data_IF_983892032665
#
_entry.id   IF_983892032665
#
_cell.length_a   1.000
_cell.length_b   1.000
_cell.length_c   1.000
_cell.angle_alpha   90.00
_cell.angle_beta   90.00
_cell.angle_gamma   90.00
#
_symmetry.space_group_name_H-M   'P 1'
#
loop_
_entity.id
_entity.type
_entity.pdbx_description
1 polymer ?
#
# COMPACT_ATOMS: atom_id res chain seq x y z
N UNK A 1 -14.16 -4.17 -11.49
CA UNK A 1 -15.18 -3.80 -11.95
C UNK A 1 -16.29 -4.30 -12.22
N UNK A 2 -16.50 -5.39 -11.97
CA UNK A 2 -18.18 -5.99 -12.24
C UNK A 2 -19.18 -5.66 -10.99
N UNK A 3 -18.54 -5.18 -9.90
CA UNK A 3 -19.41 -5.71 -8.38
C UNK A 3 -19.46 -3.95 -8.39
N UNK A 4 -18.95 -2.73 -9.63
CA UNK A 4 -19.25 -1.49 -9.43
C UNK A 4 -20.68 -0.84 -9.84
N UNK A 5 -21.04 -0.14 -8.98
CA UNK A 5 -22.71 0.28 -9.35
C UNK A 5 -22.62 1.31 -10.87
N UNK A 6 -23.30 0.49 -11.49
CA UNK A 6 -23.00 0.49 -13.11
C UNK A 6 -24.05 1.62 -13.65
N UNK A 7 -25.14 1.71 -12.71
CA UNK A 7 -26.01 2.64 -12.77
C UNK A 7 -25.51 4.12 -12.79
N UNK A 8 -24.31 3.99 -11.85
CA UNK A 8 -24.02 5.65 -10.95
C UNK A 8 -22.50 5.77 -11.38
N UNK A 9 -21.76 5.05 -12.07
CA UNK A 9 -20.50 4.94 -12.16
C UNK A 9 -20.45 3.96 -14.07
N UNK A 10 -19.39 4.91 -14.74
CA UNK A 10 -18.98 4.16 -16.00
C UNK A 10 -17.44 4.07 -15.89
N UNK A 11 -16.89 2.11 -15.77
CA UNK A 11 -15.53 2.23 -15.45
C UNK A 11 -14.79 2.28 -16.40
N UNK A 12 -13.72 2.82 -16.58
CA UNK A 12 -12.52 2.87 -17.84
C UNK A 12 -11.62 2.21 -17.47
N UNK A 13 -11.13 0.98 -17.65
CA UNK A 13 -10.38 0.13 -17.45
C UNK A 13 -8.76 0.75 -17.87
N UNK A 14 -7.96 0.86 -17.13
CA UNK A 14 -6.29 1.20 -17.16
C UNK A 14 -5.54 -0.01 -16.46
N UNK A 15 -4.52 0.01 -17.46
CA UNK A 15 -3.64 -0.89 -17.60
C UNK A 15 -1.93 -0.24 -17.60
N UNK A 16 -1.31 -0.51 -16.31
CA UNK A 16 -0.24 0.13 -16.17
C UNK A 16 0.63 -0.81 -16.09
N UNK A 17 1.76 -0.50 -17.49
CA UNK A 17 2.99 -2.32 -17.64
C UNK A 17 4.39 -1.64 -16.41
N UNK A 18 4.81 -2.65 -16.37
CA UNK A 18 6.25 -2.55 -15.50
C UNK A 18 7.35 -1.46 -16.76
N UNK A 19 7.36 -1.19 -17.38
CA UNK A 19 8.10 0.44 -18.09
C UNK A 19 6.71 1.89 -18.02
N UNK A 20 5.53 1.39 -17.16
CA UNK A 20 4.75 2.85 -17.14
C UNK A 20 3.99 3.49 -18.50
N UNK A 21 3.60 2.41 -19.14
CA UNK A 21 2.93 2.68 -20.27
C UNK A 21 2.04 2.52 -20.07
N UNK A 22 0.87 3.46 -20.35
CA UNK A 22 -0.52 3.18 -19.52
C UNK A 22 -1.30 2.65 -21.24
N UNK A 23 -2.20 1.75 -20.86
CA UNK A 23 -3.07 1.12 -22.14
C UNK A 23 -4.77 1.13 -21.00
N UNK A 24 -5.74 1.79 -22.38
CA UNK A 24 -7.18 1.14 -22.23
C UNK A 24 -8.30 0.89 -23.14
N UNK A 25 -9.02 -0.01 -22.48
CA UNK A 25 -9.74 -0.64 -23.53
C UNK A 25 -10.90 -1.51 -23.04
N UNK A 26 -11.63 -1.93 -23.70
CA UNK A 26 -12.92 -2.68 -23.23
C UNK A 26 -12.51 -4.03 -22.79
N UNK A 27 -11.48 -4.64 -23.52
CA UNK A 27 -10.92 -6.10 -23.45
C UNK A 27 -9.97 -6.36 -22.05
N UNK A 28 -9.72 -5.23 -21.26
CA UNK A 28 -8.59 -5.26 -20.41
C UNK A 28 -9.98 -5.49 -18.88
N UNK A 29 -10.85 -5.88 -19.07
CA UNK A 29 -12.18 -6.12 -18.28
C UNK A 29 -12.00 -7.84 -18.11
N UNK A 30 -11.20 -8.37 -18.76
CA UNK A 30 -11.60 -10.01 -19.21
C UNK A 30 -10.15 -10.53 -19.18
N UNK A 31 -9.94 -11.41 -17.95
CA UNK A 31 -8.45 -12.11 -17.11
C UNK A 31 -7.91 -12.69 -18.21
N UNK A 32 -8.48 -13.22 -19.27
CA UNK A 32 -7.75 -13.85 -20.65
C UNK A 32 -6.99 -12.55 -21.33
N UNK A 33 -7.17 -11.64 -21.48
CA UNK A 33 -5.87 -10.67 -22.09
C UNK A 33 -5.03 -10.55 -21.25
N UNK A 34 -4.69 -10.83 -20.02
CA UNK A 34 -3.60 -11.10 -19.34
C UNK A 34 -2.84 -12.04 -19.71
N UNK A 35 -3.06 -12.89 -19.83
CA UNK A 35 -2.61 -14.46 -20.30
C UNK A 35 -1.49 -14.18 -21.39
N UNK A 36 -1.72 -12.95 -22.10
CA UNK A 36 -0.78 -13.01 -23.32
C UNK A 36 -0.51 -11.18 -23.75
N UNK A 37 0.73 -10.80 -23.02
CA UNK A 37 0.74 -9.21 -23.13
C UNK A 37 0.57 -8.64 -24.78
N UNK A 38 0.86 -9.50 -25.45
CA UNK A 38 0.41 -9.33 -26.83
C UNK A 38 -0.80 -8.72 -27.66
N UNK A 39 -1.75 -9.26 -27.05
CA UNK A 39 -3.25 -9.28 -26.83
C UNK A 39 -3.50 -7.92 -26.39
N UNK A 40 -2.90 -7.68 -25.46
CA UNK A 40 -3.07 -5.78 -25.01
C UNK A 40 -2.16 -4.83 -25.48
N UNK A 41 -1.19 -5.10 -25.93
CA UNK A 41 -0.38 -4.12 -27.31
C UNK A 41 -1.17 -3.98 -28.59
N UNK A 42 -1.80 -5.16 -29.13
CA UNK A 42 -2.38 -4.74 -30.01
C UNK A 42 -4.17 -4.56 -30.32
N UNK A 43 -4.81 -4.70 -28.63
CA UNK A 43 -5.93 -4.34 -29.48
C UNK A 43 -6.65 -3.26 -28.07
N UNK A 44 -5.60 -3.27 -26.92
CA UNK A 44 -5.63 -2.06 -25.96
C UNK A 44 -4.92 -0.62 -26.63
N UNK A 45 -5.59 0.54 -26.34
CA UNK A 45 -5.56 1.85 -27.07
C UNK A 45 -4.20 2.53 -25.93
N UNK A 46 -3.03 2.42 -26.31
CA UNK A 46 -2.25 3.29 -25.65
C UNK A 46 -2.32 4.52 -25.29
N UNK A 47 -2.81 4.71 -23.79
CA UNK A 47 -2.30 6.42 -23.88
C UNK A 47 -1.76 7.21 -22.57
N UNK A 48 -2.06 8.35 -22.80
CA UNK A 48 -1.42 9.10 -21.50
C UNK A 48 -2.76 9.83 -20.73
N UNK A 49 -2.60 10.50 -19.44
CA UNK A 49 -3.48 10.59 -18.59
C UNK A 49 -2.88 12.79 -18.33
N UNK A 50 -3.55 13.67 -18.88
CA UNK A 50 -3.63 14.71 -19.00
C UNK A 50 -4.39 15.66 -18.25
N UNK A 51 -4.28 16.55 -17.48
CA UNK A 51 -5.33 17.79 -17.29
C UNK A 51 -4.73 18.46 -18.09
N UNK A 52 -6.09 18.98 -18.78
CA UNK A 52 -6.51 19.92 -19.44
C UNK A 52 -7.48 21.34 -19.12
N UNK A 53 -7.07 22.42 -18.54
CA UNK A 53 -7.70 23.26 -17.78
C UNK A 53 -9.30 22.59 -16.54
N UNK A 54 -8.58 22.01 -16.16
CA UNK A 54 -9.35 21.05 -14.94
C UNK A 54 -10.30 19.78 -15.45
N UNK A 55 -10.16 19.50 -16.59
CA UNK A 55 -10.72 17.91 -17.21
C UNK A 55 -9.34 17.44 -17.44
N UNK A 56 -9.64 16.08 -16.62
CA UNK A 56 -9.10 14.67 -16.85
C UNK A 56 -8.77 14.11 -18.09
N UNK A 57 -8.27 13.99 -18.91
CA UNK A 57 -8.42 13.50 -20.14
C UNK A 57 -7.91 12.18 -20.18
N UNK A 58 -7.58 10.66 -20.75
CA UNK A 58 -7.18 9.82 -21.56
C UNK A 58 -7.17 10.20 -22.78
N UNK A 59 -5.80 10.45 -23.28
CA UNK A 59 -5.37 10.88 -24.41
C UNK A 59 -4.61 10.11 -25.31
N UNK A 60 -5.47 9.48 -26.70
CA UNK A 60 -4.56 8.72 -26.99
C UNK A 60 -3.12 8.72 -27.64
N UNK A 61 -1.84 8.07 -27.44
CA UNK A 61 -0.41 8.28 -27.47
C UNK A 61 -0.43 8.99 -29.05
N UNK A 62 -1.03 8.29 -30.43
CA UNK A 62 -0.89 8.84 -31.61
C UNK A 62 -2.70 8.73 -32.10
N UNK A 63 -2.68 9.70 -33.30
CA UNK A 63 -3.51 9.74 -34.03
C UNK A 63 -4.23 11.45 -33.99
N UNK A 64 -5.08 11.65 -35.04
CA UNK A 64 -5.61 12.90 -35.23
C UNK A 64 -6.78 13.54 -34.05
N UNK A 65 -7.55 12.48 -34.02
CA UNK A 65 -8.56 12.78 -32.55
C UNK A 65 -7.84 12.19 -31.39
N UNK A 66 -7.00 12.69 -30.56
CA UNK A 66 -6.51 12.26 -29.60
C UNK A 66 -7.19 12.07 -28.07
N UNK A 67 -8.12 12.95 -28.09
CA UNK A 67 -9.10 12.94 -26.88
C UNK A 67 -10.25 11.56 -26.84
N UNK A 68 -9.62 10.45 -26.11
CA UNK A 68 -10.43 9.46 -25.97
C UNK A 68 -11.65 9.20 -25.00
N UNK A 69 -11.20 9.75 -23.53
CA UNK A 69 -12.22 9.75 -22.31
C UNK A 69 -11.51 10.53 -21.83
N UNK A 70 -13.26 10.94 -21.14
CA UNK A 70 -12.75 12.03 -19.82
C UNK A 70 -13.26 10.77 -18.47
N UNK A 71 -12.46 11.72 -17.36
CA UNK A 71 -12.15 10.82 -16.29
C UNK A 71 -12.64 12.01 -14.73
N UNK A 72 -13.15 11.28 -13.99
CA UNK A 72 -13.70 12.00 -13.12
C UNK A 72 -13.15 11.59 -11.70
N UNK A 73 -12.59 10.41 -11.53
CA UNK A 73 -12.12 9.69 -10.11
C UNK A 73 -11.50 8.74 -10.86
N UNK A 74 -9.77 8.37 -10.31
CA UNK A 74 -9.32 7.39 -10.45
C UNK A 74 -9.54 6.59 -9.33
N UNK A 75 -9.35 5.22 -9.49
CA UNK A 75 -9.84 4.30 -8.76
C UNK A 75 -8.46 3.21 -8.54
N UNK A 76 -7.40 3.42 -7.78
CA UNK A 76 -6.45 2.73 -7.58
C UNK A 76 -5.97 1.25 -7.50
N UNK A 77 -5.66 0.16 -7.99
CA UNK A 77 -5.66 -1.35 -7.87
C UNK A 77 -4.50 -1.71 -8.21
N UNK A 78 -3.59 -1.48 -8.14
CA UNK A 78 -2.16 -1.54 -8.10
C UNK A 78 -1.02 -1.82 -6.99
N UNK A 79 -0.42 -3.05 -7.22
CA UNK A 79 0.47 -3.69 -6.40
C UNK A 79 1.99 -3.03 -7.23
N UNK A 80 3.17 -2.91 -6.41
CA UNK A 80 4.91 -3.27 -6.61
C UNK A 80 5.30 -1.93 -6.65
N UNK A 81 6.11 -1.90 -6.67
CA UNK A 81 7.26 -0.42 -7.25
C UNK A 81 6.54 0.56 -8.11
N UNK A 82 7.07 2.11 -8.01
CA UNK A 82 6.54 2.70 -8.68
C UNK A 82 4.68 2.92 -9.12
N UNK A 83 4.11 2.25 -7.52
CA UNK A 83 2.78 2.19 -7.62
C UNK A 83 2.07 2.07 -6.63
N UNK A 84 1.97 1.19 -5.61
CA UNK A 84 1.62 1.55 -4.44
C UNK A 84 2.52 2.17 -3.10
N UNK A 85 3.69 2.14 -4.04
CA UNK A 85 4.97 3.07 -3.04
C UNK A 85 4.82 4.90 -3.32
N UNK A 86 3.68 5.01 -3.65
CA UNK A 86 3.21 6.14 -3.57
C UNK A 86 3.69 6.99 -4.89
N UNK A 87 4.23 6.33 -5.94
CA UNK A 87 4.61 6.50 -7.21
C UNK A 87 3.24 7.18 -8.52
N UNK A 88 2.38 6.06 -8.67
CA UNK A 88 0.84 6.32 -9.23
C UNK A 88 0.37 7.19 -8.73
N UNK A 89 0.22 7.52 -7.39
CA UNK A 89 -0.67 8.36 -6.88
C UNK A 89 0.21 9.93 -6.63
N UNK A 90 1.28 10.25 -6.42
CA UNK A 90 1.74 11.21 -6.70
C UNK A 90 1.80 12.08 -8.22
N UNK A 91 1.80 10.81 -9.40
CA UNK A 91 1.15 11.82 -10.58
C UNK A 91 -0.31 11.76 -10.49
N UNK A 92 -1.21 11.16 -9.69
CA UNK A 92 -2.37 11.61 -9.83
C UNK A 92 -2.47 13.19 -9.32
N UNK A 93 -2.02 13.18 -7.83
CA UNK A 93 -1.98 14.24 -7.19
C UNK A 93 -1.42 15.40 -7.90
N UNK A 94 -0.15 15.18 -8.61
CA UNK A 94 0.43 16.23 -9.83
C UNK A 94 -0.42 16.89 -10.80
N UNK A 95 -0.99 16.04 -11.43
CA UNK A 95 -2.63 16.23 -12.43
C UNK A 95 -3.56 16.70 -11.93
N UNK A 96 -3.67 16.56 -10.17
CA UNK A 96 -4.88 17.44 -9.89
C UNK A 96 -6.41 16.33 -9.66
N UNK A 97 -5.80 15.20 -10.14
CA UNK A 97 -6.82 14.09 -10.10
C UNK A 97 -7.63 13.63 -9.29
N UNK A 98 -8.79 13.75 -8.91
CA UNK A 98 -9.29 12.55 -7.44
C UNK A 98 -8.94 11.17 -7.93
N UNK A 99 -8.54 10.64 -6.87
CA UNK A 99 -8.54 9.40 -6.50
C UNK A 99 -9.27 8.62 -5.03
N UNK A 100 -9.17 7.58 -5.57
CA UNK A 100 -10.08 6.40 -3.81
C UNK A 100 -8.06 6.30 -3.24
N UNK A 101 -8.48 5.91 -1.97
CA UNK A 101 -7.22 5.09 -0.63
C UNK A 101 -6.25 6.63 -0.19
N UNK A 102 -5.22 6.07 0.18
CA UNK A 102 -4.37 6.73 0.89
C UNK A 102 -3.69 7.75 -0.50
N UNK A 103 -3.04 9.06 0.60
CA UNK A 103 -2.48 10.12 -0.50
C UNK A 103 -1.24 9.25 -0.67
N UNK A 104 0.27 10.42 -1.19
CA UNK A 104 1.32 10.03 -1.32
C UNK A 104 2.34 9.73 -0.22
N UNK A 105 1.52 10.61 0.78
CA UNK A 105 2.91 10.28 2.27
C UNK A 105 2.63 9.19 2.40
N UNK A 106 1.23 8.58 2.76
CA UNK A 106 0.77 7.60 3.79
C UNK A 106 0.98 6.39 2.66
N UNK A 107 1.01 6.35 1.61
CA UNK A 107 1.63 5.26 0.58
C UNK A 107 3.01 5.03 1.20
N UNK A 108 3.50 6.10 0.52
CA UNK A 108 5.25 6.20 0.55
C UNK A 108 5.61 5.79 2.11
N UNK A 109 5.11 5.89 3.10
CA UNK A 109 5.48 5.40 4.46
C UNK A 109 4.94 3.91 4.81
N UNK A 110 4.11 3.66 4.24
CA UNK A 110 3.77 2.45 4.99
C UNK A 110 4.20 1.01 3.93
N UNK A 111 4.93 1.82 2.77
CA UNK A 111 5.53 0.98 2.07
C UNK A 111 7.03 1.25 1.63
N UNK A 112 7.72 1.54 2.94
CA UNK A 112 8.86 1.66 3.93
C UNK A 112 8.45 1.09 4.92
N UNK A 113 9.18 -0.04 6.01
CA UNK A 113 8.95 -0.72 6.87
C UNK A 113 9.65 0.07 8.14
N UNK A 114 10.41 0.84 7.56
CA UNK A 114 11.84 1.26 8.83
C UNK A 114 11.00 2.86 9.05
N UNK A 115 10.50 3.73 8.17
CA UNK A 115 9.34 4.51 8.36
C UNK A 115 8.08 4.57 8.86
N UNK A 116 6.99 3.46 8.81
CA UNK A 116 6.10 2.59 9.23
C UNK A 116 6.46 2.71 10.56
N UNK A 117 7.29 2.05 11.17
CA UNK A 117 7.26 1.19 12.65
C UNK A 117 8.34 2.77 13.13
N UNK A 118 8.76 3.92 12.74
CA UNK A 118 9.48 5.01 13.18
C UNK A 118 8.26 6.02 13.81
N UNK A 119 7.32 5.89 12.94
CA UNK A 119 6.06 6.83 12.84
C UNK A 119 4.94 6.08 13.71
N UNK A 120 5.18 4.85 13.52
CA UNK A 120 4.19 4.07 14.47
C UNK A 120 4.22 4.13 16.42
N UNK A 121 6.20 4.09 16.34
CA UNK A 121 6.74 4.21 17.69
C UNK A 121 6.23 5.54 18.18
N UNK A 122 6.64 6.50 17.59
CA UNK A 122 6.06 7.76 17.96
C UNK A 122 5.00 8.18 18.07
N UNK A 123 4.06 7.84 17.81
CA UNK A 123 2.48 7.50 18.29
C UNK A 123 2.02 6.33 19.17
N UNK A 124 3.27 5.57 19.99
CA UNK A 124 3.03 4.83 21.18
C UNK A 124 2.02 3.52 20.75
N UNK A 125 2.69 3.52 19.17
CA UNK A 125 1.94 2.09 19.06
C UNK A 125 3.11 0.64 19.12
N UNK A 126 3.05 -0.33 19.43
CA UNK A 126 4.23 -1.59 19.87
C UNK A 126 4.37 -1.58 18.31
N UNK A 127 5.63 -1.48 17.74
CA UNK A 127 6.36 -2.99 16.86
C UNK A 127 7.17 -3.80 17.00
N UNK A 128 7.73 -4.65 16.80
CA UNK A 128 9.03 -5.44 17.38
C UNK A 128 10.06 -4.82 17.40
N UNK A 129 11.12 -5.22 18.16
CA UNK A 129 12.57 -4.53 17.96
C UNK A 129 13.28 -4.80 16.92
N UNK A 130 14.23 -3.57 16.49
CA UNK A 130 14.48 -4.21 15.11
C UNK A 130 15.99 -3.09 14.77
N UNK A 131 16.84 -3.81 14.44
CA UNK A 131 18.43 -2.39 13.88
C UNK A 131 17.90 -2.14 11.85
N UNK A 132 17.85 -1.52 11.46
CA UNK A 132 17.87 -1.14 10.23
C UNK A 132 19.27 -0.39 10.03
N UNK A 133 19.83 -0.89 8.74
CA UNK A 133 20.93 -0.08 8.25
C UNK A 133 20.85 0.01 6.56
N UNK A 134 21.79 1.02 5.68
CA UNK A 134 21.40 0.67 4.67
C UNK A 134 23.19 0.12 4.09
N UNK A 135 23.43 -0.19 2.99
CA UNK A 135 24.49 -1.13 2.18
C UNK A 135 25.46 0.39 2.28
N UNK A 136 25.12 1.67 1.97
CA UNK A 136 26.49 2.00 2.56
C UNK A 136 27.02 2.40 3.91
N UNK A 137 26.19 1.91 4.84
CA UNK A 137 26.02 1.98 6.58
C UNK A 137 27.04 0.87 6.54
N UNK A 138 26.81 -0.35 6.11
CA UNK A 138 27.14 -1.67 6.32
C UNK A 138 28.75 -2.24 5.56
N UNK A 139 28.98 -0.94 4.50
CA UNK A 139 30.06 -0.90 3.92
C UNK A 139 30.86 0.04 5.06
N UNK A 140 30.87 1.01 5.54
CA UNK A 140 31.14 2.13 6.45
C UNK A 140 31.43 1.28 7.57
N UNK A 141 30.61 0.71 8.44
CA UNK A 141 31.06 0.40 9.89
C UNK A 141 30.52 -0.95 9.93
N UNK A 142 30.50 -1.82 9.26
CA UNK A 142 30.04 -3.26 9.64
C UNK A 142 29.94 -3.67 11.38
N UNK A 143 31.14 -3.33 11.79
CA UNK A 143 31.33 -3.93 13.11
C UNK A 143 30.24 -3.32 14.04
N UNK A 144 30.21 -1.63 14.02
CA UNK A 144 29.22 -1.15 14.66
C UNK A 144 27.47 -1.97 14.62
N UNK A 145 27.11 -2.12 13.71
CA UNK A 145 25.87 -2.65 12.87
C UNK A 145 25.28 -3.96 13.75
N UNK A 146 26.60 -4.62 13.50
CA UNK A 146 26.93 -6.08 14.24
C UNK A 146 26.39 -5.86 15.88
N UNK A 147 27.39 -5.03 16.49
CA UNK A 147 27.18 -4.54 18.08
C UNK A 147 25.67 -4.17 18.24
N UNK A 148 25.10 -3.65 17.90
CA UNK A 148 23.34 -3.46 16.97
C UNK A 148 22.47 -4.26 16.86
N UNK A 149 22.56 -5.03 16.26
CA UNK A 149 21.96 -6.23 16.47
C UNK A 149 22.47 -7.89 17.06
N UNK A 150 23.75 -7.44 17.94
CA UNK A 150 24.11 -8.08 19.35
C UNK A 150 22.61 -8.35 20.30
N UNK A 151 22.16 -7.17 20.42
CA UNK A 151 21.39 -6.36 20.98
C UNK A 151 19.91 -7.15 21.24
N UNK A 152 19.47 -7.53 19.97
CA UNK A 152 18.56 -8.41 20.03
C UNK A 152 18.41 -9.83 20.18
N UNK A 153 16.85 -10.49 20.04
CA UNK A 153 16.95 -11.88 20.78
C UNK A 153 17.12 -12.79 19.69
N UNK A 154 17.81 -13.65 19.38
CA UNK A 154 17.25 -14.89 18.10
C UNK A 154 16.58 -16.23 18.63
N UNK A 155 15.83 -16.24 17.69
CA UNK A 155 15.81 -16.28 16.13
C UNK A 155 15.86 -14.09 15.45
N UNK A 156 15.99 -13.83 14.39
CA UNK A 156 15.87 -12.72 13.91
C UNK A 156 15.72 -13.25 12.15
N UNK A 157 14.60 -12.09 11.97
CA UNK A 157 14.41 -12.14 10.67
C UNK A 157 15.03 -10.93 9.96
N UNK A 158 15.33 -10.90 8.39
CA UNK A 158 16.00 -10.08 7.96
C UNK A 158 15.09 -9.79 6.56
N UNK A 159 14.98 -8.20 6.35
CA UNK A 159 14.01 -7.88 5.35
C UNK A 159 14.56 -7.17 4.57
N UNK A 160 13.86 -7.20 3.29
CA UNK A 160 14.18 -5.76 2.95
C UNK A 160 13.66 -4.59 3.17
N UNK A 161 13.66 -3.95 3.33
CA UNK A 161 13.08 -2.40 3.88
C UNK A 161 11.41 -1.81 3.27
N UNK A 162 11.65 -1.89 1.58
CA UNK A 162 11.20 -1.70 0.73
C UNK A 162 10.83 -2.81 -0.20
N UNK A 163 9.72 -3.42 0.39
CA UNK A 163 9.09 -4.52 -0.38
C UNK A 163 7.88 -5.06 -0.70
N UNK A 164 7.41 -6.14 -0.85
CA UNK A 164 6.25 -6.88 -0.39
C UNK A 164 6.24 -8.38 -0.69
N UNK A 165 5.43 -9.30 -0.62
CA UNK A 165 4.86 -10.66 -0.31
C UNK A 165 5.85 -11.72 -0.16
N UNK A 166 6.71 -11.12 0.89
CA UNK A 166 7.57 -11.74 1.19
C UNK A 166 8.75 -12.06 0.33
N UNK A 167 9.78 -11.76 -0.41
CA UNK A 167 10.74 -11.55 -1.25
C UNK A 167 11.49 -11.19 -0.23
N UNK A 168 13.03 -11.95 -0.30
CA UNK A 168 14.24 -11.51 -0.07
C UNK A 168 14.20 -11.75 1.32
N UNK A 169 13.59 -12.67 1.92
CA UNK A 169 13.04 -12.34 3.54
C UNK A 169 13.96 -13.65 3.88
N UNK A 170 15.19 -13.55 5.01
CA UNK A 170 15.92 -14.75 5.95
C UNK A 170 15.41 -15.03 7.17
N UNK A 171 15.30 -15.96 7.86
CA UNK A 171 15.66 -16.25 9.16
C UNK A 171 16.80 -16.69 9.66
N UNK A 172 17.22 -16.15 10.67
CA UNK A 172 18.50 -16.27 11.30
C UNK A 172 18.13 -17.17 12.36
N UNK A 173 18.72 -17.98 12.76
CA UNK A 173 18.52 -19.10 14.42
C UNK A 173 20.03 -18.52 15.12
N UNK A 174 20.97 -18.76 14.17
CA UNK A 174 22.53 -17.86 15.09
C UNK A 174 23.58 -17.53 14.59
N UNK A 175 24.00 -16.51 15.27
CA UNK A 175 25.07 -15.47 14.57
C UNK A 175 25.79 -15.71 13.77
N UNK A 176 26.05 -16.93 13.16
CA UNK A 176 27.08 -17.68 12.35
C UNK A 176 26.43 -17.24 10.89
N UNK A 177 24.85 -17.56 10.64
CA UNK A 177 24.60 -17.05 9.71
C UNK A 177 24.21 -16.06 9.22
N UNK A 178 24.36 -14.96 10.05
CA UNK A 178 23.66 -13.43 10.15
C UNK A 178 24.20 -13.25 8.83
N UNK A 179 25.56 -12.91 8.65
CA UNK A 179 26.45 -12.20 7.23
C UNK A 179 25.65 -12.31 5.75
N UNK A 180 26.10 -13.89 5.82
CA UNK A 180 25.43 -14.09 4.43
C UNK A 180 24.22 -14.02 4.77
N UNK A 181 23.37 -14.05 5.48
CA UNK A 181 21.77 -13.62 5.16
C UNK A 181 21.87 -12.30 5.00
N UNK A 182 22.62 -11.69 5.25
CA UNK A 182 22.30 -10.06 5.29
C UNK A 182 22.95 -9.67 4.33
N UNK A 183 23.72 -10.53 3.20
CA UNK A 183 24.66 -10.07 1.66
C UNK A 183 23.21 -10.78 0.87
N UNK A 184 22.47 -12.07 1.16
CA UNK A 184 21.28 -11.90 0.26
C UNK A 184 19.95 -11.72 0.09
N UNK A 185 20.02 -10.85 1.38
CA UNK A 185 18.69 -9.65 1.74
C UNK A 185 18.89 -8.32 0.81
N UNK A 186 20.36 -7.69 0.80
CA UNK A 186 20.76 -6.89 -0.02
C UNK A 186 21.24 -6.75 -1.71
N UNK A 187 20.75 -8.69 -1.67
CA UNK A 187 20.78 -8.61 -3.56
C UNK A 187 19.20 -7.46 -3.98
N UNK A 188 18.09 -7.68 -3.06
CA UNK A 188 16.77 -7.50 -3.26
C UNK A 188 16.58 -5.78 -2.77
N UNK A 189 17.59 -5.07 -1.97
CA UNK A 189 17.27 -4.19 -1.44
C UNK A 189 18.33 -3.21 -0.76
N UNK A 190 18.44 -2.03 -0.97
CA UNK A 190 19.83 -1.50 -0.51
C UNK A 190 19.34 -0.98 1.22
N UNK A 191 18.11 -0.91 1.41
CA UNK A 191 17.64 -0.88 2.71
C UNK A 191 17.63 -2.01 3.82
N UNK A 192 18.11 -2.40 4.55
CA UNK A 192 17.62 -4.08 5.74
C UNK A 192 17.35 -3.70 6.74
N UNK A 193 16.48 -4.49 7.01
CA UNK A 193 15.62 -4.40 8.31
C UNK A 193 15.87 -5.65 8.75
N UNK A 194 16.80 -5.95 10.42
CA UNK A 194 16.50 -6.52 11.05
C UNK A 194 15.68 -6.82 12.16
N UNK A 195 14.93 -8.15 12.68
CA UNK A 195 13.79 -7.68 13.72
C UNK A 195 14.04 -9.17 14.56
N UNK A 196 13.31 -8.80 15.86
CA UNK A 196 13.41 -10.20 16.71
C UNK A 196 12.06 -11.17 15.80
N UNK A 197 12.55 -12.38 15.28
CA UNK A 197 11.53 -13.67 15.07
C UNK A 197 10.77 -14.04 16.13
N UNK A 198 9.29 -13.48 16.64
CA UNK A 198 8.57 -14.32 17.32
C UNK A 198 7.84 -15.83 17.05
N UNK A 199 8.96 -16.63 17.54
CA UNK A 199 8.44 -17.92 17.42
C UNK A 199 6.68 -18.66 17.91
N UNK A 200 6.68 -18.15 18.91
CA UNK A 200 5.07 -18.68 19.38
C UNK A 200 4.37 -17.44 18.95
N UNK A 201 3.65 -16.87 17.77
CA UNK A 201 2.71 -16.18 17.29
C UNK A 201 1.51 -16.54 16.78
N UNK A 202 0.82 -15.80 16.86
CA UNK A 202 -0.55 -15.97 15.88
C UNK A 202 -0.37 -14.38 14.93
N UNK A 203 -1.26 -14.55 14.38
CA UNK A 203 -1.19 -13.55 13.15
C UNK A 203 -2.46 -13.00 12.99
N UNK A 204 -2.61 -12.14 12.67
CA UNK A 204 -3.84 -11.24 13.07
C UNK A 204 -3.83 -9.89 11.52
N UNK A 205 -5.33 -9.71 11.29
CA UNK A 205 -5.06 -8.42 10.12
C UNK A 205 -6.87 -8.55 10.68
N UNK A 206 -6.88 -6.77 10.04
CA UNK A 206 -8.31 -6.23 10.58
C UNK A 206 -7.99 -4.81 9.26
N UNK A 207 -9.15 -5.15 8.50
CA UNK A 207 -9.22 -3.85 7.57
C UNK A 207 -9.95 -2.61 8.12
N UNK A 208 -10.03 -1.32 8.20
CA UNK A 208 -10.28 -0.43 8.30
C UNK A 208 -10.19 0.78 7.27
N UNK A 209 -11.89 1.10 7.43
CA UNK A 209 -12.28 2.42 6.75
C UNK A 209 -13.03 3.25 7.56
N UNK A 210 -12.45 4.30 6.76
CA UNK A 210 -13.00 6.01 7.19
C UNK A 210 -14.02 6.84 6.68
N UNK A 211 -15.40 6.64 7.16
CA UNK A 211 -16.55 7.32 6.64
C UNK A 211 -17.22 8.21 7.00
N UNK A 212 -17.29 9.28 6.72
CA UNK A 212 -17.37 10.74 7.28
C UNK A 212 -17.77 11.07 8.79
N UNK A 213 -16.18 10.58 8.45
CA UNK A 213 -15.47 11.01 10.02
C UNK A 213 -15.32 9.62 11.04
N UNK A 214 -16.67 8.63 10.77
CA UNK A 214 -16.74 7.57 11.54
C UNK A 214 -15.68 6.86 10.94
N UNK A 215 -14.83 5.59 12.05
CA UNK A 215 -14.64 4.20 11.70
C UNK A 215 -15.23 3.44 11.46
N UNK A 216 -15.23 2.54 10.59
CA UNK A 216 -15.52 1.00 10.20
C UNK A 216 -14.62 -0.10 10.28
N UNK A 217 -14.83 -0.52 10.96
CA UNK A 217 -13.43 -1.76 11.00
C UNK A 217 -14.31 -3.20 10.93
N UNK A 218 -13.32 -4.14 10.06
CA UNK A 218 -13.92 -5.24 9.76
C UNK A 218 -14.06 -5.91 11.01
N UNK A 219 -14.48 -7.66 10.42
CA UNK A 219 -13.75 -8.59 11.39
C UNK A 219 -12.38 -8.39 11.54
N UNK A 220 -11.87 -9.15 12.47
CA UNK A 220 -10.54 -9.61 12.36
C UNK A 220 -10.24 -11.14 12.18
N UNK A 221 -9.50 -11.44 11.22
CA UNK A 221 -9.24 -12.37 10.62
C UNK A 221 -7.99 -12.88 11.45
N UNK A 222 -7.59 -14.19 11.50
CA UNK A 222 -6.50 -14.63 11.95
C UNK A 222 -6.03 -15.60 10.82
N UNK A 223 -4.53 -15.54 10.75
CA UNK A 223 -3.96 -16.06 9.43
C UNK A 223 -3.39 -17.34 9.99
N UNK A 224 -3.14 -18.77 9.86
CA UNK A 224 -2.49 -19.93 10.29
C UNK A 224 -1.67 -20.21 9.25
N UNK A 225 0.09 -20.12 8.99
CA UNK A 225 0.81 -20.32 8.67
C UNK A 225 1.22 -21.71 9.09
N UNK A 226 1.58 -22.70 7.99
CA UNK A 226 2.72 -23.35 8.89
C UNK A 226 4.08 -22.55 8.15
N UNK A 227 5.05 -21.95 9.11
CA UNK A 227 6.44 -21.37 9.54
C UNK A 227 5.96 -20.20 8.52
N UNK A 228 7.13 -19.83 8.00
CA UNK A 228 7.37 -18.50 7.02
C UNK A 228 7.13 -19.34 6.04
N UNK A 229 6.07 -18.23 4.88
CA UNK A 229 5.69 -18.25 3.59
C UNK A 229 5.93 -17.38 2.41
N UNK A 230 7.14 -18.20 1.84
CA UNK A 230 7.80 -17.20 0.77
C UNK A 230 6.98 -16.73 -0.14
N UNK A 231 7.68 -15.61 -1.09
CA UNK A 231 6.80 -15.14 -2.44
C UNK A 231 6.58 -16.46 -3.10
N UNK A 232 7.87 -17.22 -3.48
CA UNK A 232 7.47 -18.76 -3.72
C UNK A 232 6.19 -19.83 -3.47
N UNK A 233 6.11 -19.89 -2.12
CA UNK A 233 4.83 -20.48 -1.95
C UNK A 233 3.71 -19.97 -1.89
N UNK A 234 3.78 -18.71 -1.93
CA UNK A 234 2.45 -18.12 -2.57
C UNK A 234 2.18 -17.99 -4.07
N UNK A 235 2.69 -18.16 -4.88
CA UNK A 235 2.38 -17.66 -5.82
C UNK A 235 3.05 -19.18 -7.19
N UNK A 236 3.55 -20.00 -7.02
CA UNK A 236 3.98 -20.81 -7.29
C UNK A 236 3.37 -22.30 -7.40
N UNK A 237 2.11 -22.51 -6.97
CA UNK A 237 2.12 -23.91 -6.01
C UNK A 237 0.86 -24.18 -7.37
N UNK A 238 0.89 -24.90 -8.53
CA UNK A 238 -0.29 -25.48 -9.49
C UNK A 238 -1.23 -25.98 -9.22
N UNK A 239 -1.50 -26.24 -7.88
CA UNK A 239 -2.70 -26.98 -7.26
C UNK A 239 -3.83 -26.20 -6.52
N UNK A 240 -4.95 -26.57 -7.28
CA UNK A 240 -6.15 -25.82 -6.69
C UNK A 240 -6.12 -26.62 -5.45
N UNK A 241 -6.13 -27.26 -4.46
CA UNK A 241 -5.83 -27.43 -3.22
C UNK A 241 -4.77 -26.77 -2.51
N UNK A 242 -4.85 -25.26 -2.63
CA UNK A 242 -3.58 -24.68 -1.77
C UNK A 242 -3.98 -24.47 -0.17
N UNK A 243 -4.09 -25.48 0.48
CA UNK A 243 -3.86 -25.51 1.77
C UNK A 243 -3.22 -25.21 3.02
N UNK A 244 -2.11 -24.03 2.24
CA UNK A 244 -0.89 -23.32 2.48
C UNK A 244 -1.33 -22.28 4.01
N UNK A 245 -2.75 -21.42 3.76
CA UNK A 245 -2.85 -20.72 4.32
C UNK A 245 -4.26 -20.92 4.79
N UNK A 246 -4.77 -21.57 6.34
CA UNK A 246 -6.04 -21.50 7.02
C UNK A 246 -6.17 -20.09 7.74
N UNK A 247 -7.34 -19.66 7.03
CA UNK A 247 -8.09 -18.27 7.41
C UNK A 247 -9.78 -18.70 8.10
N UNK A 248 -9.24 -17.81 9.48
CA UNK A 248 -10.13 -18.07 10.29
C UNK A 248 -10.79 -16.49 10.42
N UNK A 249 -12.29 -15.62 10.27
CA UNK A 249 -12.81 -15.10 10.52
C UNK A 249 -14.37 -15.06 11.16
N UNK A 250 -14.66 -14.66 11.98
CA UNK A 250 -13.79 -13.86 12.97
C UNK A 250 -13.12 -14.79 13.17
N UNK A 251 -11.76 -14.06 14.19
CA UNK A 251 -10.55 -14.99 14.58
C UNK A 251 -11.48 -15.53 15.80
N UNK A 252 -11.05 -16.61 16.59
CA UNK A 252 -11.16 -17.00 17.97
C UNK A 252 -10.10 -16.65 18.69
N UNK A 253 -10.41 -15.01 19.20
CA UNK A 253 -9.73 -14.41 20.68
C UNK A 253 -10.88 -14.17 21.23
N UNK A 254 -9.94 -13.85 22.70
CA UNK A 254 -10.34 -12.95 23.41
C UNK A 254 -11.56 -11.47 23.17
N UNK A 255 -12.64 -11.26 23.50
CA UNK A 255 -13.34 -9.82 23.14
C UNK A 255 -12.25 -8.80 23.14
N UNK A 256 -11.28 -8.99 24.57
CA UNK A 256 -10.22 -7.89 24.78
C UNK A 256 -9.40 -7.71 23.94
N UNK A 257 -8.80 -9.13 22.95
CA UNK A 257 -8.06 -9.18 22.24
C UNK A 257 -8.15 -8.08 21.08
N UNK A 258 -9.52 -8.59 20.55
CA UNK A 258 -10.20 -8.09 19.34
C UNK A 258 -10.37 -6.87 19.63
N UNK A 259 -10.71 -6.04 20.59
CA UNK A 259 -11.13 -4.59 21.52
C UNK A 259 -9.72 -4.18 20.98
N UNK A 260 -8.48 -4.48 21.42
CA UNK A 260 -7.08 -3.97 21.23
C UNK A 260 -6.71 -4.07 19.91
N UNK A 261 -6.88 -5.01 19.22
CA UNK A 261 -6.59 -4.95 17.47
C UNK A 261 -7.03 -4.02 17.37
N UNK A 262 -8.62 -3.52 16.99
CA UNK A 262 -9.85 -2.57 16.54
C UNK A 262 -8.82 -1.51 17.18
N UNK A 263 -8.81 -1.03 18.34
CA UNK A 263 -8.44 0.41 18.84
C UNK A 263 -6.95 0.91 18.31
N UNK A 264 -6.16 -0.10 18.23
CA UNK A 264 -4.67 0.41 17.60
C UNK A 264 -4.92 0.59 16.00
N UNK A 265 -5.83 -0.70 15.48
CA UNK A 265 -5.56 -0.16 14.07
C UNK A 265 -6.20 1.15 13.48
N UNK A 266 -7.07 1.74 14.24
CA UNK A 266 -7.97 2.96 14.05
C UNK A 266 -6.82 3.90 14.58
N UNK A 267 -6.22 3.67 15.62
CA UNK A 267 -4.90 4.76 15.89
C UNK A 267 -3.94 4.84 14.81
N UNK A 268 -3.14 3.19 14.42
CA UNK A 268 -2.71 3.45 13.05
C UNK A 268 -3.20 4.30 11.62
N UNK A 269 -4.00 4.40 11.69
CA UNK A 269 -4.81 4.51 10.41
C UNK A 269 -4.93 6.21 10.73
N UNK A 270 -5.00 6.56 11.96
CA UNK A 270 -5.09 8.42 11.87
C UNK A 270 -3.67 8.76 12.32
N UNK A 271 -2.77 7.94 12.51
CA UNK A 271 -1.45 8.42 12.91
C UNK A 271 -0.42 8.60 11.29
N UNK A 272 -1.12 7.86 10.70
CA UNK A 272 -0.19 7.72 9.23
C UNK A 272 -1.29 8.27 8.40
N UNK A 273 -2.02 8.89 8.74
CA UNK A 273 -2.90 9.59 7.46
C UNK A 273 -3.71 8.87 6.37
N UNK A 274 -3.67 8.00 6.54
CA UNK A 274 -4.63 6.77 5.56
C UNK A 274 -5.98 6.89 4.74
N UNK A 275 -6.30 6.95 4.01
CA UNK A 275 -7.69 6.85 2.89
C UNK A 275 -8.16 6.08 2.61
N UNK A 276 -9.52 5.64 2.18
CA UNK A 276 -10.06 4.50 1.91
C UNK A 276 -10.14 3.35 2.66
N UNK A 277 -10.36 1.86 2.52
CA UNK A 277 -9.61 0.93 3.14
C UNK A 277 -7.95 0.65 3.14
N UNK A 278 -7.15 0.40 4.70
CA UNK A 278 -6.40 -0.32 5.06
C UNK A 278 -5.95 -1.01 5.75
N UNK A 279 -5.53 -2.79 5.41
CA UNK A 279 -5.65 -3.04 6.03
C UNK A 279 -4.56 -3.23 7.32
N UNK A 280 -4.33 -3.49 8.01
CA UNK A 280 -3.53 -3.64 9.38
C UNK A 280 -2.93 -4.77 10.09
N UNK A 281 -2.04 -5.86 9.56
CA UNK A 281 -1.24 -6.71 9.81
C UNK A 281 -0.43 -7.03 11.38
N UNK A 282 -1.10 -7.76 12.38
CA UNK A 282 -0.39 -8.13 13.50
C UNK A 282 0.68 -9.29 13.60
N UNK A 283 1.38 -9.40 14.35
CA UNK A 283 1.85 -10.59 15.43
C UNK A 283 1.78 -10.26 16.76
N UNK A 284 0.68 -11.45 17.37
CA UNK A 284 0.64 -11.50 18.53
C UNK A 284 1.51 -12.38 19.38
N UNK A 285 2.38 -12.10 20.29
CA UNK A 285 3.44 -12.99 20.73
C UNK A 285 2.31 -13.66 21.85
N UNK A 286 2.28 -14.88 21.71
CA UNK A 286 1.26 -15.73 22.76
C UNK A 286 2.24 -16.24 24.03
N UNK A 287 3.40 -15.64 24.12
CA UNK A 287 4.54 -16.16 25.32
C UNK A 287 4.23 -14.71 26.44
N UNK A 288 4.46 -13.98 25.90
CA UNK A 288 4.92 -12.46 26.22
C UNK A 288 3.09 -11.96 26.50
N UNK A 289 2.17 -12.12 26.37
CA UNK A 289 0.83 -11.47 25.24
C UNK A 289 1.01 -10.33 24.89
N UNK A 290 1.69 -9.65 23.87
CA UNK A 290 2.24 -8.61 23.42
C UNK A 290 1.86 -8.73 21.79
N UNK A 291 0.85 -7.63 21.43
CA UNK A 291 0.05 -7.55 20.14
C UNK A 291 1.69 -5.91 19.64
N UNK A 292 1.95 -6.56 18.35
CA UNK A 292 2.75 -5.43 17.29
C UNK A 292 2.23 -5.39 16.39
N UNK A 293 2.00 -4.14 15.83
CA UNK A 293 1.65 -3.86 14.42
C UNK A 293 3.07 -4.56 13.64
N UNK A 294 2.66 -5.11 12.36
CA UNK A 294 4.00 -5.80 11.72
C UNK A 294 3.85 -4.83 10.38
N UNK A 295 2.96 -5.08 9.61
CA UNK A 295 2.70 -3.87 8.44
C UNK A 295 1.34 -3.33 8.19
N UNK A 296 1.40 -2.66 7.02
CA UNK A 296 0.27 -1.89 7.28
C UNK A 296 -0.23 -1.38 5.49
N UNK A 297 -1.24 -2.32 5.20
CA UNK A 297 -1.36 -2.13 3.38
C UNK A 297 -2.23 -0.96 2.71
N UNK A 298 -2.02 -0.40 2.08
CA UNK A 298 -2.99 0.60 1.72
C UNK A 298 -3.90 0.20 0.45
N UNK A 299 -3.45 -0.51 0.03
CA UNK A 299 -4.37 -1.14 -1.34
C UNK A 299 -4.22 -2.86 -1.16
N UNK A 300 -4.97 -2.88 0.05
CA UNK A 300 -5.29 -4.65 0.67
C UNK A 300 -5.95 -5.19 -0.92
N UNK A 301 -5.69 -6.57 -0.99
CA UNK A 301 -5.89 -7.12 -2.07
C UNK A 301 -7.76 -7.53 -2.04
N UNK A 302 -8.50 -7.20 -3.07
CA UNK A 302 -9.85 -6.76 -3.34
C UNK A 302 -9.93 -6.21 -2.01
N UNK A 303 -10.08 -4.85 -1.60
CA UNK A 303 -9.81 -4.24 -0.15
C UNK A 303 -10.64 -4.84 1.12
N UNK A 304 -9.78 -6.39 0.90
CA UNK A 304 -10.44 -7.14 2.18
C UNK A 304 -12.11 -6.92 2.26
N UNK A 305 -12.92 -7.25 1.36
CA UNK A 305 -14.45 -6.72 1.89
C UNK A 305 -15.18 -7.99 2.39
N UNK A 306 -14.76 -9.11 2.12
CA UNK A 306 -14.86 -10.78 2.87
C UNK A 306 -14.58 -10.16 3.85
N UNK A 307 -14.08 -9.10 4.61
CA UNK A 307 -13.48 -9.01 6.32
C UNK A 307 -14.97 -8.00 6.89
N UNK A 308 -15.78 -7.46 5.15
CA UNK A 308 -16.91 -6.25 6.27
C UNK A 308 -18.41 -6.93 5.75
N UNK A 309 -18.24 -8.00 5.21
CA UNK A 309 -19.87 -8.70 5.27
C UNK A 309 -20.60 -9.09 6.29
N UNK A 310 -20.10 -9.52 7.60
CA UNK A 310 -20.90 -9.21 8.85
C UNK A 310 -21.04 -7.99 9.08
N UNK A 311 -20.76 -6.85 9.15
CA UNK A 311 -21.48 -6.01 9.04
C UNK A 311 -22.56 -5.52 8.08
N UNK A 312 -22.77 -6.43 7.22
CA UNK A 312 -23.75 -6.09 6.20
C UNK A 312 -23.37 -4.78 4.95
N UNK A 313 -22.16 -4.98 4.83
CA UNK A 313 -21.34 -3.76 4.16
C UNK A 313 -21.13 -5.32 2.81
N UNK A 314 -21.58 -5.31 1.95
CA UNK A 314 -21.49 -5.84 0.66
C UNK A 314 -20.09 -5.16 -0.31
N UNK A 315 -19.48 -6.15 -1.56
CA UNK A 315 -17.95 -4.91 -2.04
C UNK A 315 -19.09 -4.51 -3.03
N UNK A 316 -20.27 -3.63 -3.27
CA UNK A 316 -20.53 -3.37 -4.27
C UNK A 316 -20.71 -2.00 -3.09
N UNK A 317 -21.01 -2.04 -2.01
CA UNK A 317 -21.28 -0.85 -1.49
C UNK A 317 -20.04 -0.17 -0.83
N UNK A 318 -18.77 -1.44 -0.27
CA UNK A 318 -17.50 -1.23 0.30
C UNK A 318 -16.84 0.04 -0.72
N UNK A 319 -16.94 -0.55 -1.82
CA UNK A 319 -16.62 0.43 -3.01
C UNK A 319 -17.06 1.48 -3.24
N UNK A 320 -18.97 1.79 -2.98
CA UNK A 320 -19.38 2.87 -3.15
C UNK A 320 -19.11 3.72 -2.08
N UNK A 321 -18.78 3.70 -0.42
CA UNK A 321 -18.36 4.23 0.04
C UNK A 321 -17.23 4.72 0.14
N UNK A 322 -15.96 3.67 -0.62
CA UNK A 322 -14.17 4.76 -0.78
C UNK A 322 -14.87 5.75 -1.64
N UNK A 323 -15.23 5.56 -2.71
CA UNK A 323 -16.00 6.40 -3.95
C UNK A 323 -16.18 7.89 -3.35
N UNK A 324 -16.98 7.63 -2.50
CA UNK A 324 -17.98 8.53 -1.61
C UNK A 324 -16.72 9.62 -0.77
N UNK A 325 -15.93 8.95 -0.16
CA UNK A 325 -14.73 9.46 0.79
C UNK A 325 -13.67 10.72 -0.04
N UNK A 326 -14.21 9.70 -1.45
CA UNK A 326 -12.99 10.68 -2.09
C UNK A 326 -13.35 11.90 -2.47
N UNK A 327 -14.53 12.05 -3.19
CA UNK A 327 -15.19 12.72 -3.61
C UNK A 327 -15.77 13.99 -2.39
N UNK A 328 -16.05 13.70 -1.17
CA UNK A 328 -16.31 14.53 0.04
C UNK A 328 -14.80 15.06 0.10
N UNK A 329 -13.32 14.27 0.48
CA UNK A 329 -12.21 14.94 0.26
C UNK A 329 -12.41 15.88 -0.56
N UNK A 330 -12.51 15.53 -2.07
CA UNK A 330 -11.61 17.15 -2.80
C UNK A 330 -12.61 18.02 -2.74
N UNK A 331 -14.02 18.10 -1.99
CA UNK A 331 -15.27 18.95 -2.15
C UNK A 331 -14.68 19.51 -0.42
N UNK A 332 -13.94 18.81 0.59
CA UNK A 332 -13.01 19.65 1.54
C UNK A 332 -12.02 20.56 1.81
N UNK A 333 -11.12 20.07 0.49
CA UNK A 333 -9.70 20.28 -0.22
C UNK A 333 -10.29 21.46 -0.56
N UNK A 334 -11.20 21.72 -1.51
CA UNK A 334 -11.65 22.87 -2.56
C UNK A 334 -12.37 23.91 -1.21
N UNK A 335 -12.58 24.06 -0.14
CA UNK A 335 -12.83 24.86 0.44
C UNK A 335 -11.91 25.72 1.43
N UNK A 336 -10.34 24.79 1.58
CA UNK A 336 -9.28 25.36 2.39
C UNK A 336 -8.92 26.36 1.40
N UNK A 337 -8.33 27.55 2.32
CA UNK A 337 -7.49 28.71 1.51
C UNK A 337 -6.19 28.14 1.46
N UNK A 338 -5.68 27.62 0.16
CA UNK A 338 -4.50 27.73 -0.39
C UNK A 338 -3.81 28.75 -0.50
N UNK A 339 -2.55 29.28 -0.11
CA UNK A 339 -1.79 30.85 -0.07
C UNK A 339 -1.52 31.60 -0.93
N UNK A 340 -1.64 33.06 -0.65
CA UNK A 340 -1.76 33.79 -1.38
C UNK A 340 -1.05 33.48 -2.73
N UNK A 341 -0.67 32.87 -3.53
CA UNK A 341 0.04 32.30 -4.54
C UNK A 341 -0.36 33.81 -5.16
N UNK A 342 -2.05 34.16 -5.64
CA UNK A 342 -1.66 35.02 -6.60
C UNK A 342 -1.75 37.05 -6.65
N UNK A 343 -1.13 36.67 -5.23
CA UNK A 343 -0.56 38.24 -4.91
C UNK A 343 0.58 38.45 -4.98
N UNK A 344 1.74 37.46 -4.85
CA UNK A 344 3.00 37.21 -5.56
C UNK A 344 3.24 37.63 -6.94
N UNK A 345 2.47 37.03 -8.06
CA UNK A 345 2.41 37.39 -9.42
C UNK A 345 1.81 39.04 -9.70
N UNK A 346 1.28 39.41 -8.91
CA UNK A 346 0.27 40.35 -9.76
C UNK A 346 1.17 41.66 -9.12
N UNK A 347 2.40 41.43 -8.29
CA UNK A 347 3.53 42.58 -8.15
C UNK A 347 4.30 42.47 -8.78
N UNK A 348 4.77 41.53 -9.96
CA UNK A 348 5.82 41.04 -10.86
C UNK A 348 5.14 41.52 -12.16
N UNK A 349 5.77 42.99 -12.69
CA UNK A 349 5.44 44.01 -13.80
C UNK A 349 6.05 43.10 -15.11
N UNK A 350 5.74 43.03 -16.43
CA UNK A 350 6.87 42.68 -16.90
C UNK A 350 8.01 43.79 -17.32
N UNK A 351 8.19 44.70 -16.20
CA UNK A 351 9.30 45.54 -16.44
C UNK A 351 10.24 44.93 -15.67
N UNK A 352 9.91 44.14 -14.53
CA UNK A 352 10.90 43.43 -13.69
C UNK A 352 11.48 42.17 -14.09
N UNK A 353 10.34 41.46 -15.05
CA UNK A 353 11.36 40.20 -15.80
C UNK A 353 12.09 40.56 -16.65
N UNK A 354 11.77 41.92 -17.17
CA UNK A 354 13.31 42.26 -18.12
C UNK A 354 14.39 42.51 -17.61
N UNK A 355 14.54 42.85 -16.46
CA UNK A 355 15.88 43.35 -15.47
C UNK A 355 16.31 41.95 -14.52
N UNK A 356 15.35 40.84 -15.22
CA UNK A 356 16.63 39.27 -14.64
C UNK A 356 17.02 38.70 -15.59
N UNK A 357 17.52 39.50 -16.68
CA UNK A 357 18.22 38.82 -17.84
C UNK A 357 19.89 39.31 -17.98
#
# INVERSE_FOLDING_TARGET
MDNIDKERYEVVPIYITKDLTIYSGGMLRYIDSYKDFRLIERYAIKVNLINRNGKFILQRAKGLKRDYKEIHLAFPMVHGKNTEDGGIIGYLETLGIPFVGSDIYASSVCQEKVFTKELLMANGLAVTDYVHFTDDDYNLDKEDIFKQIDKLTYPLIIKPARGGSGIGIEIVNRKEELESSIEKVMECDTHVLVEEYIKDRREFNVAILKSKGKFIDSLVEEIEKDGYCSYYDKYHKDDDNDDTFKRTYPADISKALTEEICKTAKRAYSSLSLGGVARIDYIYDTKNKKLYINEINTIPNFFSHHLFEDKNIDYRELLGIMIKEAIDKIHKEAKMIHSNEDQLFKKVTSKDVRNMK
#
